data_IF_330305443327
#
_entry.id   IF_330305443327
#
_cell.length_a   1.000
_cell.length_b   1.000
_cell.length_c   1.000
_cell.angle_alpha   90.00
_cell.angle_beta   90.00
_cell.angle_gamma   90.00
#
_symmetry.space_group_name_H-M   'P 1'
#
loop_
_entity.id
_entity.type
_entity.pdbx_description
1 polymer ?
#
# COMPACT_ATOMS: atom_id res chain seq x y z
N UNK A 1 13.02 -69.26 9.75
CA UNK A 1 12.45 -68.18 8.53
C UNK A 1 12.21 -67.04 9.43
N UNK A 2 13.53 -65.54 9.16
CA UNK A 2 13.10 -64.48 10.00
C UNK A 2 12.72 -63.62 8.86
N UNK A 3 11.19 -63.17 8.58
CA UNK A 3 10.65 -62.42 8.03
C UNK A 3 11.37 -60.94 8.87
N UNK A 4 12.32 -60.09 8.18
CA UNK A 4 13.10 -58.69 8.32
C UNK A 4 11.14 -57.63 7.57
N UNK A 5 10.66 -57.33 8.65
CA UNK A 5 9.75 -56.25 7.94
C UNK A 5 10.55 -54.70 8.45
N UNK A 6 11.18 -53.91 7.66
CA UNK A 6 12.28 -52.87 7.31
C UNK A 6 10.47 -51.82 7.22
N UNK A 7 10.48 -51.06 8.40
CA UNK A 7 9.41 -50.32 8.39
C UNK A 7 10.09 -49.10 7.91
N UNK A 8 9.89 -48.61 6.78
CA UNK A 8 9.80 -47.40 6.02
C UNK A 8 8.91 -46.28 6.87
N UNK A 9 9.83 -45.27 7.62
CA UNK A 9 9.48 -44.17 7.93
C UNK A 9 9.17 -42.97 7.31
N UNK A 10 7.89 -43.33 6.77
CA UNK A 10 7.91 -41.72 6.19
C UNK A 10 7.50 -40.65 6.63
N UNK A 11 8.79 -39.85 7.08
CA UNK A 11 8.57 -38.31 7.29
C UNK A 11 7.92 -37.91 6.56
N UNK A 12 6.68 -37.34 6.47
CA UNK A 12 5.58 -36.34 5.84
C UNK A 12 6.38 -35.00 6.42
N UNK A 13 7.27 -34.36 5.85
CA UNK A 13 7.48 -32.75 5.40
C UNK A 13 6.55 -31.99 5.57
N UNK A 14 5.85 -31.51 6.58
CA UNK A 14 4.42 -30.53 6.34
C UNK A 14 5.50 -29.71 6.30
N UNK A 15 5.31 -29.10 4.76
CA UNK A 15 5.55 -27.78 4.29
C UNK A 15 4.72 -26.79 4.59
N UNK A 16 4.97 -25.80 5.61
CA UNK A 16 3.84 -24.48 5.98
C UNK A 16 4.15 -23.95 4.65
N UNK A 17 3.66 -23.72 3.54
CA UNK A 17 3.34 -22.52 2.67
C UNK A 17 2.76 -22.03 3.60
N UNK A 18 3.96 -20.51 3.70
CA UNK A 18 3.16 -19.18 4.30
C UNK A 18 2.43 -18.65 3.19
N UNK A 19 1.43 -18.23 2.68
CA UNK A 19 0.75 -17.93 1.50
C UNK A 19 1.18 -16.04 1.74
N UNK A 20 1.80 -16.19 0.68
CA UNK A 20 2.95 -14.90 0.02
C UNK A 20 1.73 -13.65 0.43
N UNK A 21 -0.04 -13.84 0.48
CA UNK A 21 -0.49 -12.63 1.01
C UNK A 21 -0.44 -12.16 2.13
N UNK A 22 0.27 -12.67 3.14
CA UNK A 22 0.28 -12.23 4.14
C UNK A 22 1.07 -11.06 4.57
N UNK A 23 2.02 -10.64 3.45
CA UNK A 23 2.69 -9.54 3.48
C UNK A 23 2.20 -8.30 2.55
N UNK A 24 1.27 -8.12 1.65
CA UNK A 24 0.84 -7.48 1.03
C UNK A 24 0.98 -6.13 1.39
N UNK A 25 0.32 -5.91 2.43
CA UNK A 25 0.06 -4.31 3.34
C UNK A 25 1.21 -4.06 3.85
N UNK A 26 2.09 -5.09 4.23
CA UNK A 26 3.44 -4.42 5.21
C UNK A 26 4.32 -3.24 4.83
N UNK A 27 4.88 -3.57 3.09
CA UNK A 27 5.35 -2.33 2.84
C UNK A 27 5.45 -1.12 3.07
N UNK A 28 3.51 -0.64 3.01
CA UNK A 28 2.80 0.53 3.22
C UNK A 28 2.93 0.98 4.41
N UNK A 29 3.23 0.15 5.58
CA UNK A 29 2.52 0.21 6.73
C UNK A 29 4.03 1.42 7.34
N UNK A 30 2.99 1.96 8.04
CA UNK A 30 3.48 3.16 8.54
C UNK A 30 3.58 5.16 8.28
N UNK A 31 4.09 5.74 9.00
CA UNK A 31 3.42 6.95 8.52
C UNK A 31 4.11 7.75 7.57
N UNK A 32 3.61 8.39 6.93
CA UNK A 32 4.35 9.10 5.53
C UNK A 32 3.89 10.47 5.12
N UNK A 33 4.48 11.72 4.97
CA UNK A 33 4.49 12.60 4.42
C UNK A 33 4.75 13.20 2.92
N UNK A 34 4.52 14.31 2.64
CA UNK A 34 4.22 14.46 1.20
C UNK A 34 3.63 16.19 0.52
N UNK A 35 3.86 15.89 -0.60
CA UNK A 35 2.78 16.98 -1.73
C UNK A 35 2.03 16.07 -2.73
N UNK A 36 1.28 17.06 -3.12
CA UNK A 36 -0.05 17.15 -4.07
C UNK A 36 -0.57 17.83 -4.85
N UNK A 37 -0.54 18.36 -5.96
CA UNK A 37 -0.74 19.16 -6.34
C UNK A 37 -1.54 19.23 -7.79
N UNK A 38 -2.10 20.25 -8.14
CA UNK A 38 -2.61 20.69 -9.92
C UNK A 38 -1.72 20.76 -10.60
N UNK A 39 -1.12 22.15 -9.77
CA UNK A 39 0.69 22.26 -11.11
C UNK A 39 1.40 23.05 -10.06
N UNK A 40 2.83 22.35 -10.81
CA UNK A 40 3.76 22.22 -10.19
C UNK A 40 4.10 23.65 -9.93
N UNK A 41 4.80 23.69 -8.67
CA UNK A 41 4.62 24.96 -7.66
C UNK A 41 3.68 25.61 -6.97
N UNK A 42 2.55 24.60 -6.83
CA UNK A 42 1.13 25.20 -6.16
C UNK A 42 1.18 24.25 -4.94
N UNK A 43 2.21 23.31 -4.36
CA UNK A 43 2.09 22.35 -3.65
C UNK A 43 1.30 22.38 -2.11
N UNK A 44 0.76 21.68 -2.17
CA UNK A 44 0.14 21.51 -0.74
C UNK A 44 0.38 20.35 -0.22
N UNK A 45 0.52 20.68 1.43
CA UNK A 45 1.29 19.25 2.34
C UNK A 45 0.12 18.07 2.57
N UNK A 46 0.18 16.85 2.83
CA UNK A 46 -0.24 15.77 3.35
C UNK A 46 0.43 14.81 3.90
N UNK A 47 -0.42 14.36 4.79
CA UNK A 47 0.09 13.31 6.39
C UNK A 47 -0.76 12.08 5.89
N UNK A 48 -0.16 10.91 5.72
CA UNK A 48 -1.06 9.61 5.48
C UNK A 48 -0.17 8.44 6.73
N UNK A 49 -1.14 8.01 7.28
CA UNK A 49 -0.86 6.92 8.26
C UNK A 49 -1.64 5.55 7.45
N UNK A 50 -0.76 4.62 7.41
CA UNK A 50 -1.32 2.98 6.75
C UNK A 50 -0.60 2.13 7.82
N UNK A 51 -1.54 1.32 8.14
CA UNK A 51 -1.55 0.22 9.54
C UNK A 51 -1.79 -1.54 8.51
N UNK A 52 -1.13 -2.15 9.24
CA UNK A 52 -1.54 -3.44 8.56
C UNK A 52 -1.47 -4.63 9.50
N UNK A 53 -2.35 -5.24 9.25
CA UNK A 53 -2.64 -5.86 10.73
C UNK A 53 -2.06 -7.25 10.25
N UNK A 54 -1.99 -8.00 9.23
CA UNK A 54 -1.59 -9.49 8.22
C UNK A 54 -2.70 -9.57 7.41
N UNK A 55 -3.83 -9.09 7.33
CA UNK A 55 -4.94 -9.11 6.58
C UNK A 55 -5.42 -7.95 5.88
N UNK A 56 -5.60 -6.98 6.59
CA UNK A 56 -6.33 -5.93 5.90
C UNK A 56 -5.45 -4.70 6.25
N UNK A 57 -5.44 -3.96 4.87
CA UNK A 57 -4.33 -2.51 4.94
C UNK A 57 -5.66 -1.75 5.16
N UNK A 58 -5.06 -0.47 6.20
CA UNK A 58 -6.26 0.85 6.49
C UNK A 58 -5.70 1.74 6.26
N UNK A 59 -5.85 2.63 6.04
CA UNK A 59 -5.12 4.32 6.05
C UNK A 59 -6.12 5.45 6.41
N UNK A 60 -5.40 6.30 6.45
CA UNK A 60 -6.20 7.78 6.67
C UNK A 60 -4.84 8.91 6.50
N UNK A 61 -6.18 9.59 5.69
CA UNK A 61 -5.52 11.17 5.38
C UNK A 61 -5.54 11.98 6.55
N UNK A 62 -4.81 12.69 7.06
CA UNK A 62 -4.40 13.62 7.78
C UNK A 62 -5.02 12.94 9.40
N UNK A 63 -3.76 12.42 10.02
CA UNK A 63 -4.57 11.87 11.32
C UNK A 63 -4.42 13.07 11.79
N UNK A 64 -5.74 12.48 12.86
CA UNK A 64 -6.39 13.65 14.28
C UNK A 64 -7.61 13.60 14.16
N UNK A 65 -8.20 15.04 14.32
CA UNK A 65 -9.40 15.21 14.81
C UNK A 65 -10.13 15.13 13.21
N UNK A 66 -9.83 15.66 12.39
CA UNK A 66 -10.54 15.33 11.02
C UNK A 66 -10.05 14.93 10.13
N UNK A 67 -9.80 13.78 10.81
CA UNK A 67 -8.48 12.72 9.82
C UNK A 67 -9.88 12.14 8.56
N UNK A 68 -9.49 11.58 7.30
CA UNK A 68 -10.09 10.96 6.51
C UNK A 68 -9.61 9.73 6.10
N UNK A 69 -10.85 8.39 6.92
CA UNK A 69 -10.77 7.16 5.87
C UNK A 69 -10.85 6.92 4.91
N UNK A 70 -9.58 6.35 4.48
CA UNK A 70 -9.24 6.04 3.13
C UNK A 70 -9.78 4.71 2.55
N UNK A 71 -10.54 4.65 1.43
CA UNK A 71 -11.25 3.87 1.00
C UNK A 71 -11.02 3.23 -0.07
N UNK A 72 -11.67 1.58 -0.60
CA UNK A 72 -10.98 0.86 -1.62
C UNK A 72 -9.60 0.89 -1.98
N UNK A 73 -8.59 1.11 -0.32
CA UNK A 73 -7.38 0.60 -0.19
C UNK A 73 -6.67 -0.48 -0.73
N UNK A 74 -6.04 -0.63 -2.06
CA UNK A 74 -5.07 -1.85 -2.58
C UNK A 74 -3.67 -1.43 -2.61
N UNK A 75 -2.64 -2.49 -2.45
CA UNK A 75 -1.53 -2.47 -2.83
C UNK A 75 -1.31 -3.92 -3.65
N UNK A 76 -0.95 -3.54 -4.42
CA UNK A 76 -0.98 -4.80 -5.44
C UNK A 76 0.73 -5.00 -5.91
N UNK A 77 1.21 -5.93 -6.22
CA UNK A 77 2.79 -6.18 -6.86
C UNK A 77 2.35 -5.79 -8.17
N UNK A 78 3.55 -5.62 -9.01
CA UNK A 78 3.21 -5.89 -10.56
C UNK A 78 2.68 -6.76 -10.96
N UNK A 79 2.27 -6.48 -12.29
CA UNK A 79 1.42 -7.64 -13.42
C UNK A 79 2.68 -8.60 -13.64
N UNK A 80 2.65 -9.85 -13.14
CA UNK A 80 3.54 -10.73 -13.54
C UNK A 80 4.54 -11.37 -12.62
N UNK A 81 3.99 -10.34 -11.50
CA UNK A 81 4.74 -10.87 -10.11
C UNK A 81 6.15 -10.02 -9.62
N UNK A 82 6.56 -9.96 -8.59
CA UNK A 82 7.96 -9.29 -8.56
C UNK A 82 9.16 -10.36 -8.74
N UNK A 83 9.93 -9.36 -9.99
CA UNK A 83 10.85 -9.63 -10.41
C UNK A 83 11.86 -9.34 -10.03
N UNK A 84 11.98 -8.85 -9.64
CA UNK A 84 13.53 -7.99 -8.44
C UNK A 84 12.58 -7.04 -7.18
N UNK A 85 13.11 -7.22 -6.48
CA UNK A 85 13.42 -6.63 -4.89
C UNK A 85 12.82 -4.97 -4.92
N UNK A 86 13.24 -4.50 -5.97
CA UNK A 86 13.29 -2.81 -6.26
C UNK A 86 11.71 -2.79 -7.53
N UNK A 87 11.11 -3.61 -7.59
CA UNK A 87 10.30 -3.72 -8.86
C UNK A 87 8.91 -2.75 -7.59
N UNK A 88 8.21 -1.81 -8.85
CA UNK A 88 7.47 -1.05 -7.94
C UNK A 88 5.98 -1.56 -7.70
N UNK A 89 5.37 -1.53 -6.89
CA UNK A 89 3.90 -1.67 -6.92
C UNK A 89 2.80 -0.67 -6.80
N UNK A 90 1.64 -1.16 -7.08
CA UNK A 90 0.80 -0.61 -7.46
C UNK A 90 -0.28 -0.45 -6.54
N UNK A 91 -0.05 1.23 -6.41
CA UNK A 91 -1.17 1.44 -4.64
C UNK A 91 -2.78 2.49 -5.37
N UNK A 92 -3.38 1.91 -4.71
CA UNK A 92 -4.93 2.75 -5.31
C UNK A 92 -5.80 2.90 -3.65
N UNK A 93 -6.52 3.88 -3.73
CA UNK A 93 -6.82 4.32 -2.70
C UNK A 93 -8.29 5.88 -3.30
N UNK A 94 -9.49 5.90 -2.79
CA UNK A 94 -10.02 6.44 -2.82
C UNK A 94 -10.32 7.16 -1.51
N UNK A 95 -11.02 8.47 -1.46
CA UNK A 95 -11.20 9.52 -0.19
C UNK A 95 -12.08 10.97 -0.67
N UNK A 96 -13.12 10.80 0.07
CA UNK A 96 -13.77 11.92 0.44
C UNK A 96 -13.74 12.74 1.77
N UNK A 97 -13.04 14.45 0.89
CA UNK A 97 -12.49 15.35 1.40
C UNK A 97 -13.46 16.41 1.67
N UNK A 98 -14.23 16.73 2.57
CA UNK A 98 -14.91 17.78 2.82
C UNK A 98 -14.27 18.97 3.00
N UNK A 99 -14.41 20.12 2.36
CA UNK A 99 -13.63 21.19 1.98
C UNK A 99 -14.33 22.40 3.51
N UNK A 100 -13.66 23.21 3.36
CA UNK A 100 -14.14 24.53 4.55
C UNK A 100 -15.47 25.16 4.43
N UNK A 101 -16.05 24.69 2.58
CA UNK A 101 -17.70 25.68 2.36
C UNK A 101 -18.77 24.33 3.01
N UNK A 102 -18.13 23.00 3.09
CA UNK A 102 -19.09 22.24 3.34
C UNK A 102 -19.33 21.15 2.50
N UNK A 103 -18.30 21.17 1.24
CA UNK A 103 -18.35 20.67 -0.01
C UNK A 103 -17.55 19.34 0.13
N UNK A 104 -18.43 18.12 -0.17
CA UNK A 104 -17.70 17.01 -0.19
C UNK A 104 -17.15 16.72 -1.47
N UNK A 105 -15.67 16.77 -1.30
CA UNK A 105 -14.70 16.26 -2.98
C UNK A 105 -14.41 14.49 -3.34
N UNK A 106 -14.65 13.86 -3.82
CA UNK A 106 -14.15 13.07 -4.05
C UNK A 106 -12.73 12.33 -4.63
N UNK A 107 -11.94 12.19 -4.24
CA UNK A 107 -10.25 11.69 -5.06
C UNK A 107 -10.46 10.42 -5.56
N UNK A 108 -9.71 10.36 -6.71
CA UNK A 108 -9.44 8.94 -6.75
C UNK A 108 -8.09 8.54 -6.99
N UNK A 109 -6.85 7.79 -6.15
CA UNK A 109 -5.73 8.24 -6.24
C UNK A 109 -5.27 7.07 -6.89
N UNK A 110 -4.01 7.03 -7.67
CA UNK A 110 -3.21 5.85 -8.27
C UNK A 110 -1.72 6.03 -7.98
N UNK A 111 -1.12 5.49 -7.55
CA UNK A 111 0.51 5.64 -7.37
C UNK A 111 1.52 4.27 -7.93
N UNK A 112 2.76 4.46 -7.72
CA UNK A 112 3.78 3.62 -7.42
C UNK A 112 4.62 3.48 -6.58
N UNK A 113 4.52 2.59 -5.40
CA UNK A 113 5.03 2.18 -4.33
C UNK A 113 6.57 1.80 -5.08
N UNK A 114 7.35 2.71 -4.76
CA UNK A 114 9.27 2.20 -5.18
C UNK A 114 9.74 2.54 -4.16
N UNK A 115 10.91 2.05 -4.22
CA UNK A 115 12.50 1.63 -3.55
C UNK A 115 11.80 0.77 -1.98
N UNK A 116 11.26 -0.51 -2.40
CA UNK A 116 10.46 -1.37 -1.24
C UNK A 116 11.58 -1.66 -0.37
N UNK A 117 13.01 -1.86 -1.27
CA UNK A 117 14.24 -2.54 -0.41
C UNK A 117 14.82 -1.53 0.36
N UNK A 118 14.38 -0.70 0.41
CA UNK A 118 15.48 0.16 1.20
C UNK A 118 14.81 1.23 2.26
N UNK A 119 15.42 1.87 2.79
CA UNK A 119 15.11 2.75 4.34
C UNK A 119 14.01 3.90 3.89
N UNK A 120 14.19 4.55 2.41
CA UNK A 120 13.25 5.55 2.15
C UNK A 120 12.52 4.85 0.93
N UNK A 121 11.17 4.51 1.50
CA UNK A 121 10.34 4.05 0.57
C UNK A 121 9.72 5.70 -0.52
N UNK A 122 9.21 6.12 -1.44
CA UNK A 122 8.19 6.50 -1.86
C UNK A 122 7.10 6.18 -2.80
N UNK A 123 6.14 7.10 -2.89
CA UNK A 123 4.98 6.75 -3.88
C UNK A 123 4.81 7.98 -4.78
N UNK A 124 4.94 7.82 -6.19
CA UNK A 124 4.32 8.71 -6.60
C UNK A 124 3.20 8.35 -7.67
N UNK A 125 2.22 9.27 -8.43
CA UNK A 125 1.50 9.33 -9.03
C UNK A 125 0.52 10.24 -9.53
N UNK A 126 -0.90 9.91 -9.56
CA UNK A 126 -1.74 10.81 -9.85
C UNK A 126 -3.05 10.86 -8.94
N UNK A 127 -3.83 12.18 -9.17
CA UNK A 127 -5.40 11.89 -8.62
C UNK A 127 -6.24 12.56 -9.33
N UNK A 128 -7.28 12.00 -9.53
CA UNK A 128 -8.42 12.56 -10.00
C UNK A 128 -9.60 12.83 -9.24
N UNK A 129 -10.10 14.20 -9.28
CA UNK A 129 -11.48 15.03 -8.85
C UNK A 129 -11.98 15.37 -9.71
N UNK A 130 -13.44 14.84 -9.85
CA UNK A 130 -14.15 15.34 -10.95
C UNK A 130 -13.61 15.30 -12.17
N UNK A 131 -13.83 16.56 -12.99
CA UNK A 131 -12.73 16.91 -14.02
C UNK A 131 -11.17 17.34 -13.91
N UNK A 132 -10.76 17.36 -12.97
CA UNK A 132 -9.31 17.99 -12.26
C UNK A 132 -8.39 16.59 -11.87
N UNK A 133 -7.52 16.98 -12.48
CA UNK A 133 -5.85 15.81 -12.22
C UNK A 133 -4.77 16.40 -12.41
N UNK A 134 -4.37 15.61 -11.00
CA UNK A 134 -3.51 16.21 -10.53
C UNK A 134 -1.58 15.06 -10.44
N UNK A 135 -0.89 15.60 -9.99
CA UNK A 135 -0.03 15.10 -9.22
C UNK A 135 0.45 14.88 -7.67
N UNK A 136 1.65 13.33 -7.40
CA UNK A 136 1.49 13.17 -5.62
C UNK A 136 3.07 12.91 -5.60
N UNK A 137 3.61 12.77 -4.83
CA UNK A 137 4.69 12.39 -3.98
C UNK A 137 4.99 12.29 -2.63
N UNK A 138 4.65 11.29 -1.94
CA UNK A 138 4.75 11.16 -0.42
C UNK A 138 5.98 10.12 -0.44
N UNK A 139 6.62 10.33 0.84
CA UNK A 139 7.77 9.46 1.43
C UNK A 139 7.23 8.95 2.84
N UNK A 140 8.44 7.83 2.69
CA UNK A 140 8.13 7.52 4.23
C UNK A 140 8.83 8.21 5.18
N UNK A 141 8.16 8.28 6.91
CA UNK A 141 8.99 9.41 7.64
C UNK A 141 9.65 8.01 8.59
#
# INVERSE_FOLDING_TARGET
MQSNTAGVCLVVGLLLVVPAFAQMGYPLKGSWSGDWWLKKGEENHILLDFDWDGKTLKGVLNPGIDNVALQKLSLEPPAGGVQRAMDPWNLHFEADVTDASGRTIHYIVDGKLQNIGAYRKFVTGTWMAGNQKGEFRFVRN
#
